data_IF_676746242855
#
_entry.id   IF_676746242855
#
_cell.length_a   1.000
_cell.length_b   1.000
_cell.length_c   1.000
_cell.angle_alpha   90.00
_cell.angle_beta   90.00
_cell.angle_gamma   90.00
#
_symmetry.space_group_name_H-M   'P 1'
#
loop_
_entity.id
_entity.type
_entity.pdbx_description
1 polymer ?
#
# COMPACT_ATOMS: atom_id res chain seq x y z
N UNK A 1 -5.87 -38.84 -48.21
CA UNK A 1 -6.46 -37.38 -47.76
C UNK A 1 -5.77 -37.75 -45.86
N UNK A 2 -5.61 -36.10 -45.71
CA UNK A 2 -5.23 -36.05 -44.03
C UNK A 2 -4.70 -34.47 -43.83
N UNK A 3 -5.42 -33.74 -43.42
CA UNK A 3 -5.27 -32.11 -43.62
C UNK A 3 -5.07 -31.93 -41.56
N UNK A 4 -3.28 -31.68 -41.86
CA UNK A 4 -3.17 -31.40 -40.78
C UNK A 4 -4.01 -29.46 -40.14
N UNK A 5 -4.57 -29.51 -39.17
CA UNK A 5 -5.29 -28.17 -38.42
C UNK A 5 -4.71 -27.90 -37.32
N UNK A 6 -3.54 -27.58 -37.55
CA UNK A 6 -2.83 -27.31 -36.06
C UNK A 6 -3.02 -25.60 -35.68
N UNK A 7 -4.18 -25.35 -34.90
CA UNK A 7 -4.67 -24.46 -33.93
C UNK A 7 -3.86 -23.92 -33.42
N UNK A 8 -2.91 -22.31 -33.09
CA UNK A 8 -2.26 -22.19 -32.11
C UNK A 8 -2.91 -21.44 -31.54
N UNK A 9 -3.44 -21.66 -30.01
CA UNK A 9 -4.13 -20.89 -29.28
C UNK A 9 -3.36 -20.52 -28.25
N UNK A 10 -3.05 -19.26 -28.67
CA UNK A 10 -2.24 -17.86 -27.80
C UNK A 10 -2.62 -17.51 -26.46
N UNK A 11 -2.89 -17.94 -25.44
CA UNK A 11 -3.57 -17.59 -24.28
C UNK A 11 -2.93 -16.47 -23.85
N UNK A 12 -2.85 -15.30 -24.17
CA UNK A 12 -1.84 -14.45 -23.66
C UNK A 12 -2.72 -13.99 -22.01
N UNK A 13 -1.76 -14.25 -20.94
CA UNK A 13 -2.15 -14.32 -19.51
C UNK A 13 -1.72 -12.68 -19.45
N UNK A 14 -2.79 -12.09 -19.11
CA UNK A 14 -2.95 -10.91 -18.66
C UNK A 14 -2.00 -10.11 -17.29
N UNK A 15 -1.09 -10.42 -17.34
CA UNK A 15 -0.38 -9.81 -15.65
C UNK A 15 -1.16 -8.21 -15.62
N UNK A 16 -1.73 -8.12 -14.53
CA UNK A 16 -2.34 -7.06 -14.14
C UNK A 16 -0.59 -6.52 -13.18
N UNK A 17 -0.75 -5.06 -13.00
CA UNK A 17 0.44 -4.38 -12.59
C UNK A 17 -0.51 -5.09 -10.80
N UNK A 18 0.63 -5.46 -10.17
CA UNK A 18 0.04 -5.89 -9.00
C UNK A 18 0.28 -4.80 -7.79
N UNK A 19 -0.64 -4.50 -6.89
CA UNK A 19 -1.35 -2.99 -6.07
C UNK A 19 0.07 -2.60 -5.29
N UNK A 20 0.15 -2.26 -4.74
CA UNK A 20 0.91 -1.65 -3.59
C UNK A 20 0.26 -1.94 -2.60
N UNK A 21 1.32 -2.77 -1.54
CA UNK A 21 0.77 -3.49 -0.49
C UNK A 21 1.85 -3.20 0.65
N UNK A 22 1.41 -3.36 1.85
CA UNK A 22 2.44 -3.86 3.17
C UNK A 22 2.72 -5.07 2.46
N UNK A 23 4.27 -5.59 3.16
CA UNK A 23 4.65 -7.16 2.22
C UNK A 23 5.42 -7.59 3.76
N UNK A 24 5.07 -7.49 4.93
CA UNK A 24 5.76 -7.51 6.03
C UNK A 24 6.23 -6.39 6.91
N UNK A 25 7.04 -7.13 8.24
CA UNK A 25 7.53 -6.01 9.18
C UNK A 25 8.46 -6.75 9.99
N UNK A 26 8.90 -6.21 11.01
CA UNK A 26 9.72 -6.81 11.83
C UNK A 26 9.79 -6.00 12.99
N UNK A 27 9.46 -6.20 14.63
CA UNK A 27 9.45 -5.82 15.64
C UNK A 27 11.27 -6.17 15.79
N UNK A 28 11.87 -5.03 16.41
CA UNK A 28 13.35 -5.00 16.64
C UNK A 28 13.43 -4.76 18.76
N UNK A 29 12.94 -4.37 19.11
CA UNK A 29 12.48 -3.88 20.53
C UNK A 29 10.76 -3.53 20.70
N UNK A 30 10.63 -3.89 21.82
CA UNK A 30 8.71 -4.29 22.36
C UNK A 30 8.95 -5.57 22.94
N UNK A 31 7.92 -6.33 23.31
CA UNK A 31 6.79 -7.60 23.56
C UNK A 31 6.47 -8.30 22.71
N UNK A 32 6.11 -7.35 21.64
CA UNK A 32 4.71 -8.29 20.72
C UNK A 32 5.61 -8.52 19.35
N UNK A 33 4.95 -8.61 18.24
CA UNK A 33 5.28 -9.17 16.46
C UNK A 33 4.77 -7.87 15.85
N UNK A 34 5.22 -8.38 14.56
CA UNK A 34 4.46 -7.52 13.63
C UNK A 34 3.03 -8.57 13.03
N UNK A 35 2.07 -7.64 12.86
CA UNK A 35 0.73 -8.42 12.39
C UNK A 35 0.20 -7.56 11.23
N UNK A 36 0.06 -8.13 9.82
CA UNK A 36 -0.84 -7.76 8.93
C UNK A 36 -2.62 -7.72 9.12
N UNK A 37 -3.26 -6.82 9.01
CA UNK A 37 -4.39 -6.81 9.20
C UNK A 37 -5.46 -6.96 8.01
N UNK A 38 -6.19 -7.58 8.02
CA UNK A 38 -7.26 -7.42 6.42
C UNK A 38 -8.11 -6.20 6.75
N UNK A 39 -8.07 -5.09 5.97
CA UNK A 39 -8.92 -3.82 5.47
C UNK A 39 -9.91 -4.53 5.36
N UNK A 40 -10.50 -5.15 4.69
CA UNK A 40 -11.78 -6.12 4.20
C UNK A 40 -13.05 -6.30 5.53
N UNK A 41 -12.35 -6.97 6.80
CA UNK A 41 -12.60 -7.28 7.51
C UNK A 41 -13.15 -5.84 8.74
N UNK A 42 -14.09 -5.62 9.05
CA UNK A 42 -14.68 -4.16 9.72
C UNK A 42 -13.97 -4.38 11.09
N UNK A 43 -13.15 -3.06 11.30
CA UNK A 43 -12.20 -2.70 12.49
C UNK A 43 -12.48 -1.14 12.96
N UNK A 44 -11.91 -0.67 13.80
CA UNK A 44 -11.90 0.70 14.49
C UNK A 44 -10.15 1.22 15.27
N UNK A 45 -10.16 1.89 14.78
CA UNK A 45 -8.99 2.59 14.98
C UNK A 45 -8.75 4.02 15.53
N UNK A 46 -8.08 4.52 16.33
CA UNK A 46 -8.28 5.45 17.01
C UNK A 46 -8.74 5.55 18.60
N UNK A 47 -8.80 4.13 19.13
CA UNK A 47 -9.76 3.66 20.20
C UNK A 47 -8.85 2.62 21.26
N UNK A 48 -9.25 3.01 22.43
CA UNK A 48 -9.17 1.75 23.38
C UNK A 48 -9.79 0.56 22.73
N UNK A 49 -8.75 -0.59 22.31
CA UNK A 49 -9.39 -1.79 21.46
C UNK A 49 -8.49 -2.51 21.01
N UNK A 50 -7.06 -2.16 20.73
CA UNK A 50 -6.41 -3.48 20.47
C UNK A 50 -5.66 -3.80 21.94
N UNK A 51 -5.48 -3.05 22.70
CA UNK A 51 -4.80 -3.42 23.81
C UNK A 51 -3.62 -4.23 23.77
N UNK A 52 -2.99 -4.88 22.85
CA UNK A 52 -1.88 -5.42 22.41
C UNK A 52 0.06 -4.78 22.90
N UNK A 53 0.69 -5.76 22.86
CA UNK A 53 1.69 -5.11 22.43
C UNK A 53 2.49 -5.48 20.74
N UNK A 54 1.45 -5.81 19.39
CA UNK A 54 2.01 -6.12 18.80
C UNK A 54 1.68 -4.66 18.10
N UNK A 55 2.84 -4.79 16.53
CA UNK A 55 2.63 -3.75 15.89
C UNK A 55 2.33 -3.98 14.46
N UNK A 56 1.14 -3.03 14.48
CA UNK A 56 -0.21 -3.91 12.96
C UNK A 56 0.35 -2.65 12.24
N UNK A 57 0.04 -3.23 10.65
CA UNK A 57 -0.14 -2.35 9.56
C UNK A 57 -1.23 -3.12 8.70
N UNK A 58 -1.72 -2.13 7.92
CA UNK A 58 -2.80 -2.39 6.67
C UNK A 58 -2.71 -1.96 5.50
N UNK A 59 -3.14 -2.50 4.60
CA UNK A 59 -3.70 -1.56 3.01
C UNK A 59 -4.75 -0.74 3.20
N UNK A 60 -4.55 0.44 3.22
CA UNK A 60 -5.73 1.03 2.87
C UNK A 60 -6.44 1.14 1.60
N UNK A 61 -7.06 2.22 1.13
CA UNK A 61 -7.51 2.59 -0.25
C UNK A 61 -6.30 2.57 -1.10
N UNK A 62 -6.47 1.81 -2.44
CA UNK A 62 -4.90 1.51 -3.67
C UNK A 62 -6.06 2.37 -4.48
N UNK A 63 -5.04 2.52 -5.33
CA UNK A 63 -5.26 3.52 -7.11
C UNK A 63 -5.54 4.54 -7.03
N UNK A 64 -5.55 5.24 -5.20
CA UNK A 64 -6.37 6.36 -5.22
C UNK A 64 -5.45 7.68 -6.23
N UNK A 65 -6.08 8.19 -7.11
CA UNK A 65 -5.76 9.44 -7.74
C UNK A 65 -6.45 10.98 -7.48
N UNK A 66 -5.64 11.47 -6.53
CA UNK A 66 -5.57 12.82 -5.44
C UNK A 66 -6.12 13.84 -6.61
N UNK A 67 -7.27 14.15 -5.60
CA UNK A 67 -7.96 15.62 -6.56
C UNK A 67 -7.45 16.50 -6.06
N UNK A 68 -6.86 16.86 -4.69
CA UNK A 68 -6.33 18.13 -4.35
C UNK A 68 -4.56 17.70 -3.70
N UNK A 69 -4.12 18.80 -3.77
CA UNK A 69 -2.52 18.74 -2.82
C UNK A 69 -2.68 17.74 -1.65
N UNK A 70 -2.11 16.28 -1.61
CA UNK A 70 -2.14 15.71 -0.47
C UNK A 70 -0.49 16.42 0.53
N UNK A 71 -0.65 17.08 2.18
CA UNK A 71 0.05 17.16 2.82
C UNK A 71 0.43 15.84 3.25
N UNK A 72 2.19 15.89 3.18
CA UNK A 72 2.76 14.96 4.48
C UNK A 72 3.81 15.27 4.85
N UNK A 73 4.68 14.74 5.81
CA UNK A 73 4.88 14.88 6.99
C UNK A 73 6.24 15.87 6.23
N UNK A 74 6.46 17.16 6.27
CA UNK A 74 8.01 17.90 5.22
C UNK A 74 7.33 18.31 4.29
N UNK A 75 6.50 17.63 3.68
CA UNK A 75 6.24 17.86 2.13
C UNK A 75 5.20 17.77 1.95
N UNK A 76 4.51 17.61 0.29
CA UNK A 76 3.16 17.87 -0.45
C UNK A 76 3.52 16.80 -2.03
N UNK A 77 1.78 15.75 -1.96
CA UNK A 77 2.01 15.18 -3.11
C UNK A 77 1.13 15.93 -3.69
N UNK A 78 1.78 16.03 -4.63
CA UNK A 78 0.22 17.21 -5.66
C UNK A 78 -0.83 16.46 -6.37
N UNK A 79 -2.17 17.26 -6.40
CA UNK A 79 -3.11 16.92 -7.66
C UNK A 79 -2.84 16.00 -8.76
N UNK A 80 -3.82 15.28 -9.57
CA UNK A 80 -3.42 14.17 -10.06
C UNK A 80 -2.35 13.07 -10.13
N UNK A 81 -1.87 12.86 -9.06
CA UNK A 81 -1.10 11.92 -8.87
C UNK A 81 -2.04 10.48 -8.07
N UNK A 82 -1.76 9.34 -8.50
CA UNK A 82 -1.99 8.01 -8.26
C UNK A 82 -1.28 7.31 -7.20
N UNK A 83 -2.09 6.99 -6.06
CA UNK A 83 -1.28 6.82 -4.83
C UNK A 83 -1.99 5.46 -4.20
N UNK A 84 -1.03 5.21 -3.33
CA UNK A 84 -1.80 3.88 -2.20
C UNK A 84 -1.50 4.42 -1.21
N UNK A 85 -2.68 3.94 -0.03
CA UNK A 85 -2.37 4.75 1.48
C UNK A 85 -2.18 3.23 2.13
N UNK A 86 -1.33 3.33 3.16
CA UNK A 86 -1.19 2.09 4.28
C UNK A 86 -1.62 2.75 5.51
N UNK A 87 -1.92 2.10 6.28
CA UNK A 87 -1.69 2.72 8.20
C UNK A 87 -1.07 1.52 8.77
N UNK A 88 -0.08 2.39 9.21
CA UNK A 88 0.82 1.76 10.63
C UNK A 88 0.21 2.09 12.38
N UNK A 89 -0.18 0.88 13.15
CA UNK A 89 -0.50 1.38 14.49
C UNK A 89 0.19 0.88 15.79
N UNK A 90 0.37 0.82 16.96
CA UNK A 90 0.69 0.58 17.78
C UNK A 90 -0.21 1.22 19.33
N UNK A 91 -1.14 0.00 20.09
CA UNK A 91 -2.10 0.31 20.76
C UNK A 91 -1.84 -0.72 21.73
N UNK A 92 -1.03 -0.10 22.68
CA UNK A 92 -0.65 -0.88 23.88
C UNK A 92 -1.50 -0.88 25.18
N UNK A 93 -2.09 -1.31 25.83
CA UNK A 93 -3.08 -1.78 27.31
C UNK A 93 -2.28 -0.48 27.99
N UNK A 94 -1.06 -1.07 28.24
CA UNK A 94 0.24 -0.27 29.24
C UNK A 94 1.45 0.83 28.59
N UNK A 95 1.64 2.45 28.93
CA UNK A 95 2.52 3.17 28.58
C UNK A 95 3.88 2.09 28.40
N UNK A 96 4.31 1.87 27.19
CA UNK A 96 5.17 1.04 26.70
C UNK A 96 6.07 1.23 25.36
N UNK A 97 7.42 0.79 24.92
CA UNK A 97 8.22 1.75 23.85
C UNK A 97 8.45 0.28 22.84
N UNK A 98 7.81 0.98 21.94
CA UNK A 98 8.35 -0.71 20.38
C UNK A 98 9.33 -0.18 19.50
N UNK A 99 10.14 -0.60 19.13
CA UNK A 99 10.48 -0.33 17.61
C UNK A 99 10.72 -1.41 17.16
N UNK A 100 10.69 -1.00 15.32
CA UNK A 100 10.58 -2.33 14.48
C UNK A 100 10.36 -1.58 12.88
N UNK A 101 9.54 -2.36 11.86
CA UNK A 101 10.00 -1.62 11.02
C UNK A 101 8.81 -2.55 9.78
N UNK A 102 8.25 -1.36 8.82
CA UNK A 102 7.48 -2.15 7.99
C UNK A 102 7.74 -1.75 6.81
N UNK A 103 7.47 -2.93 5.95
CA UNK A 103 8.02 -2.84 4.29
C UNK A 103 7.05 -3.18 3.79
N UNK A 104 6.58 -1.89 2.24
CA UNK A 104 6.21 -1.97 1.28
C UNK A 104 6.65 -2.50 -0.22
N UNK A 105 5.66 -3.07 -0.90
CA UNK A 105 6.08 -3.55 -2.42
C UNK A 105 6.07 -2.22 -3.06
N UNK A 106 5.44 -1.04 -2.76
CA UNK A 106 5.40 0.33 -3.24
C UNK A 106 6.39 0.99 -3.16
N UNK A 107 6.99 2.35 -3.53
CA UNK A 107 8.15 3.08 -2.98
C UNK A 107 7.45 4.56 -2.48
N UNK A 108 7.46 4.51 -1.49
CA UNK A 108 7.07 5.11 -0.30
C UNK A 108 7.63 7.54 -0.62
N UNK A 109 6.23 7.81 -1.09
CA UNK A 109 6.31 9.07 -1.38
C UNK A 109 5.84 10.03 -0.80
N UNK A 110 5.74 9.79 0.50
CA UNK A 110 5.31 10.31 2.11
C UNK A 110 4.97 9.64 3.38
N UNK A 111 4.97 10.37 4.37
CA UNK A 111 4.29 9.59 5.73
C UNK A 111 3.52 11.01 6.45
N UNK A 112 2.31 10.13 6.86
CA UNK A 112 1.07 11.43 7.66
C UNK A 112 1.17 10.95 9.04
N UNK A 113 2.07 12.11 9.95
CA UNK A 113 2.28 11.28 11.38
C UNK A 113 0.92 12.20 12.62
N UNK A 114 0.57 13.45 12.06
CA UNK A 114 0.09 14.43 13.38
C UNK A 114 -1.31 14.28 12.93
N UNK A 115 -2.23 14.63 13.79
CA UNK A 115 -3.46 14.11 13.96
C UNK A 115 -4.22 15.01 12.96
N UNK A 116 -3.99 16.57 12.89
CA UNK A 116 -4.60 16.98 11.71
C UNK A 116 -4.37 16.75 10.37
N UNK A 117 -3.37 15.97 10.33
CA UNK A 117 -3.19 15.75 8.43
C UNK A 117 -3.41 14.46 8.64
N UNK A 118 -3.98 13.13 9.56
CA UNK A 118 -4.39 12.22 9.41
C UNK A 118 -5.76 12.11 9.37
N UNK A 119 -7.06 12.95 9.79
CA UNK A 119 -8.18 13.68 9.82
C UNK A 119 -8.35 14.11 8.65
N UNK A 120 -7.47 15.21 8.20
CA UNK A 120 -7.32 15.64 6.59
C UNK A 120 -7.10 14.27 5.49
N UNK A 121 -6.64 13.37 5.60
CA UNK A 121 -6.59 12.19 4.20
C UNK A 121 -7.30 11.00 5.04
N UNK A 122 -8.17 10.96 6.02
CA UNK A 122 -9.37 9.85 6.09
C UNK A 122 -9.90 9.46 4.83
N UNK A 123 -10.05 10.30 3.71
CA UNK A 123 -10.33 10.24 2.63
C UNK A 123 -9.88 8.66 1.53
N UNK A 124 -8.53 8.60 2.13
CA UNK A 124 -7.81 7.38 1.84
C UNK A 124 -7.84 6.16 2.70
N UNK A 125 -8.59 6.10 3.80
CA UNK A 125 -8.75 4.77 4.54
C UNK A 125 -9.41 3.95 3.90
N UNK A 126 -9.36 2.49 4.42
CA UNK A 126 -10.12 1.46 3.78
C UNK A 126 -11.53 1.61 4.14
N UNK A 127 -12.45 1.21 3.03
CA UNK A 127 -14.26 1.18 3.77
C UNK A 127 -14.76 0.53 4.40
N UNK A 128 -14.47 -0.48 5.43
CA UNK A 128 -14.70 -1.54 6.25
C UNK A 128 -13.99 -0.52 7.55
N UNK A 129 -12.84 -0.17 7.25
CA UNK A 129 -12.35 0.44 8.64
C UNK A 129 -12.72 2.00 9.28
N UNK A 130 -13.45 1.86 10.19
CA UNK A 130 -13.73 3.24 11.22
C UNK A 130 -12.50 3.92 11.95
N UNK A 131 -12.35 5.24 10.81
CA UNK A 131 -11.52 6.49 11.50
C UNK A 131 -11.96 7.12 12.74
N UNK A 132 -11.66 6.54 14.08
CA UNK A 132 -12.25 7.62 15.34
C UNK A 132 -11.52 8.84 15.23
N UNK A 133 -11.59 10.15 15.19
CA UNK A 133 -10.31 11.23 15.72
C UNK A 133 -10.67 11.68 16.92
N UNK A 134 -9.91 11.06 17.89
CA UNK A 134 -9.19 11.52 18.59
C UNK A 134 -8.18 12.29 18.49
N UNK A 135 -7.70 12.78 19.79
CA UNK A 135 -6.95 14.05 19.78
C UNK A 135 -5.39 13.25 20.02
N UNK A 136 -5.66 11.64 20.70
CA UNK A 136 -4.02 11.41 20.65
C UNK A 136 -3.96 10.45 19.74
N UNK A 137 -4.97 10.72 18.30
CA UNK A 137 -4.47 9.71 17.19
C UNK A 137 -3.20 10.51 16.12
N UNK A 138 -2.10 9.87 16.51
CA UNK A 138 -0.69 10.53 15.49
C UNK A 138 0.46 10.30 15.91
N UNK A 139 1.72 10.73 16.37
CA UNK A 139 2.64 10.37 16.98
C UNK A 139 3.08 11.20 17.52
N UNK A 140 3.87 11.39 18.95
CA UNK A 140 4.25 12.45 20.06
C UNK A 140 5.70 12.82 19.90
N UNK A 141 5.71 13.95 20.69
CA UNK A 141 6.94 14.40 20.37
C UNK A 141 8.12 13.53 20.82
N UNK A 142 8.09 12.29 21.06
CA UNK A 142 9.14 11.22 21.87
C UNK A 142 9.36 10.41 20.52
N UNK A 143 8.56 9.83 19.98
CA UNK A 143 8.42 9.42 18.63
C UNK A 143 9.31 9.49 17.51
N UNK A 144 9.87 8.57 16.58
CA UNK A 144 10.72 8.50 15.81
C UNK A 144 10.05 7.54 14.43
N UNK A 145 9.95 8.05 13.12
CA UNK A 145 10.21 7.27 11.91
C UNK A 145 11.10 7.33 10.81
N UNK A 146 11.35 6.69 10.06
CA UNK A 146 12.70 6.76 9.30
C UNK A 146 12.15 5.98 7.71
N UNK A 147 12.06 7.18 7.09
CA UNK A 147 11.82 6.34 5.54
C UNK A 147 12.74 5.87 4.70
N UNK A 148 12.99 4.59 3.96
CA UNK A 148 14.48 4.21 3.82
C UNK A 148 13.84 3.47 2.11
N UNK A 149 13.55 3.93 1.28
CA UNK A 149 12.77 3.92 -0.57
C UNK A 149 11.40 2.94 -0.08
N UNK A 150 11.41 2.04 0.85
CA UNK A 150 10.27 1.22 0.59
C UNK A 150 9.99 0.33 1.90
N UNK A 151 10.70 0.78 3.10
CA UNK A 151 10.99 0.44 4.50
C UNK A 151 10.52 1.76 5.23
N UNK A 152 9.96 1.48 6.32
CA UNK A 152 9.96 2.59 7.37
C UNK A 152 10.20 1.92 8.31
N UNK A 153 11.28 2.62 8.96
CA UNK A 153 11.94 2.34 10.47
C UNK A 153 11.02 3.08 11.47
N UNK A 154 10.58 2.30 12.81
CA UNK A 154 9.83 3.54 13.93
C UNK A 154 10.35 2.99 14.82
N UNK A 155 10.19 3.65 16.17
CA UNK A 155 10.49 3.82 17.75
C UNK A 155 9.86 4.91 17.97
N UNK A 156 8.62 4.34 18.94
CA UNK A 156 7.48 4.90 19.53
C UNK A 156 7.40 4.41 20.85
N UNK A 157 6.26 5.33 21.50
CA UNK A 157 6.03 5.23 23.38
C UNK A 157 4.72 5.21 23.25
N UNK A 158 3.74 4.15 23.02
CA UNK A 158 2.20 4.55 23.11
C UNK A 158 1.89 3.84 24.12
N UNK A 159 0.90 4.38 24.49
CA UNK A 159 -0.50 3.96 25.48
C UNK A 159 -1.53 3.98 24.66
N UNK A 160 -2.67 3.32 25.24
CA UNK A 160 -3.97 3.02 24.78
C UNK A 160 -4.43 5.07 24.90
N UNK A 161 -5.00 5.30 23.57
CA UNK A 161 -5.66 4.58 22.62
C UNK A 161 -4.59 4.66 21.13
N UNK A 162 -3.50 4.27 21.55
CA UNK A 162 -2.27 4.30 20.51
C UNK A 162 -1.91 5.05 19.46
N UNK A 163 -0.60 4.53 19.58
CA UNK A 163 0.00 5.35 18.25
C UNK A 163 -0.04 4.87 16.74
N UNK A 164 -0.06 6.30 15.64
CA UNK A 164 -0.79 6.07 14.55
C UNK A 164 -0.09 6.92 13.03
N UNK A 165 0.58 6.16 12.03
CA UNK A 165 0.84 6.73 11.07
C UNK A 165 0.48 6.24 9.89
N UNK A 166 0.12 7.03 8.49
CA UNK A 166 -0.51 6.70 7.08
C UNK A 166 1.17 7.06 6.37
N UNK A 167 0.89 5.82 5.90
CA UNK A 167 2.30 5.76 4.94
C UNK A 167 1.44 5.84 3.59
N UNK A 168 1.89 6.63 2.52
CA UNK A 168 1.75 6.84 1.64
C UNK A 168 2.27 6.64 0.10
N UNK A 169 2.43 5.93 -0.38
CA UNK A 169 2.95 5.06 -1.68
C UNK A 169 2.70 5.09 -3.11
N UNK A 170 3.46 4.93 -4.36
CA UNK A 170 3.65 4.93 -5.56
C UNK A 170 2.60 3.90 -5.96
N UNK A 171 1.01 3.87 -6.20
CA UNK A 171 0.50 3.07 -7.07
C UNK A 171 1.24 3.24 -7.80
N UNK A 172 0.77 1.27 -8.10
CA UNK A 172 1.67 0.72 -9.95
C UNK A 172 0.78 1.24 -11.19
N UNK A 173 1.49 2.06 -12.18
CA UNK A 173 0.96 2.24 -13.32
C UNK A 173 0.65 1.10 -14.00
N UNK A 174 -0.67 1.46 -14.41
CA UNK A 174 -1.00 0.22 -15.39
C UNK A 174 -0.19 -0.04 -16.26
N UNK A 175 0.17 -1.13 -16.91
CA UNK A 175 1.12 -1.42 -18.26
C UNK A 175 0.28 -1.21 -19.53
N UNK A 176 0.67 -0.06 -20.24
CA UNK A 176 -0.34 0.56 -21.35
C UNK A 176 -0.79 -0.29 -22.44
N UNK A 177 -1.85 -0.68 -22.72
CA UNK A 177 -2.20 -1.74 -23.77
C UNK A 177 -1.65 -1.65 -25.12
N UNK A 178 -0.69 -0.57 -25.59
CA UNK A 178 0.14 -0.67 -26.46
C UNK A 178 1.53 -1.98 -26.21
N UNK A 179 1.56 -2.46 -25.72
CA UNK A 179 2.57 -3.73 -25.46
C UNK A 179 1.91 -4.85 -25.84
N UNK A 180 0.04 -4.68 -25.23
CA UNK A 180 -0.60 -6.02 -25.94
C UNK A 180 -0.72 -5.74 -27.34
N UNK A 181 -0.79 -4.38 -28.13
CA UNK A 181 -1.16 -4.58 -29.34
C UNK A 181 0.44 -4.45 -30.26
N UNK A 182 1.78 -4.40 -29.89
CA UNK A 182 2.53 -4.73 -30.29
C UNK A 182 2.72 -5.65 -30.02
N UNK A 183 2.28 -6.71 -29.15
CA UNK A 183 2.71 -8.11 -29.38
C UNK A 183 1.60 -8.60 -30.47
N UNK A 184 0.58 -8.91 -31.06
CA UNK A 184 -0.41 -8.85 -31.32
C UNK A 184 -0.09 -8.13 -32.74
N UNK A 185 0.13 -7.47 -33.34
CA UNK A 185 1.05 -6.12 -34.46
C UNK A 185 1.70 -7.56 -34.86
N UNK A 186 2.87 -7.98 -34.22
CA UNK A 186 4.14 -8.73 -34.29
C UNK A 186 3.57 -10.17 -34.76
N UNK A 187 2.95 -10.81 -33.99
CA UNK A 187 2.21 -11.79 -33.70
C UNK A 187 1.21 -12.08 -35.23
N UNK A 188 0.37 -10.88 -35.69
CA UNK A 188 -0.18 -11.15 -36.98
C UNK A 188 0.80 -11.17 -38.26
N UNK A 189 1.95 -10.08 -38.35
CA UNK A 189 2.97 -10.02 -38.74
C UNK A 189 3.62 -11.29 -39.35
N UNK A 190 3.95 -11.46 -38.17
CA UNK A 190 5.03 -13.15 -38.27
C UNK A 190 4.15 -14.35 -38.78
N UNK A 191 2.46 -14.23 -38.89
CA UNK A 191 1.80 -15.50 -39.16
C UNK A 191 1.34 -15.15 -40.67
N UNK A 192 1.29 -13.50 -41.34
CA UNK A 192 1.18 -13.18 -42.46
C UNK A 192 2.84 -13.32 -43.45
N UNK A 193 3.52 -13.25 -42.63
CA UNK A 193 5.26 -13.63 -43.31
C UNK A 193 5.40 -15.24 -43.53
N UNK A 194 4.72 -16.22 -42.80
CA UNK A 194 4.46 -17.77 -42.85
C UNK A 194 3.48 -18.37 -43.94
N UNK A 195 2.32 -17.71 -44.18
CA UNK A 195 1.34 -17.59 -45.16
C UNK A 195 2.04 -17.58 -46.57
N UNK A 196 2.73 -16.53 -46.86
CA UNK A 196 3.52 -16.46 -48.42
C UNK A 196 4.88 -17.06 -48.01
N UNK A 197 5.02 -17.96 -47.46
CA UNK A 197 6.17 -19.10 -47.61
C UNK A 197 5.66 -20.54 -47.88
N UNK A 198 4.40 -20.54 -48.39
CA UNK A 198 3.70 -22.08 -48.48
C UNK A 198 2.72 -22.00 -49.22
N UNK A 199 2.42 -21.13 -50.27
CA UNK A 199 2.34 -20.64 -51.59
C UNK A 199 3.24 -20.29 -52.69
#
# INVERSE_FOLDING_TARGET
>A
MKKFLSALFAAGMVASAADASVVGGTVTLGGGSFVELDSTVPMTIGKDNFNTLDMYAFDELQDYTLTSDLYVDGGVISAGKTVSSHYVAYDPLLWSRQAGSVSFSGKILGVISTTDSLLASDFLGAPAVSYVSIIERGLEGWDRYRVSDKTVDVSWWASTPGDYMRVITVAPVPLPAAGLLMVGALGSLAAVRRRRKSA
#
